data_IF_322807909735
#
_entry.id   IF_322807909735
#
_cell.length_a   1.000
_cell.length_b   1.000
_cell.length_c   1.000
_cell.angle_alpha   90.00
_cell.angle_beta   90.00
_cell.angle_gamma   90.00
#
_symmetry.space_group_name_H-M   'P 1'
#
loop_
_entity.id
_entity.type
_entity.pdbx_description
1 polymer ?
#
# COMPACT_ATOMS: atom_id res chain seq x y z
N UNK A 1 64.62 12.16 35.07
CA UNK A 1 64.88 11.73 36.06
C UNK A 1 66.29 10.77 36.88
N UNK A 2 67.21 11.00 37.75
CA UNK A 2 68.46 10.79 38.24
C UNK A 2 68.14 10.03 37.88
N UNK A 3 69.62 9.51 37.03
CA UNK A 3 69.90 8.00 37.00
C UNK A 3 70.40 7.74 38.06
N UNK A 4 69.94 6.36 38.60
CA UNK A 4 70.62 6.21 39.95
C UNK A 4 71.99 5.31 39.52
N UNK A 5 72.89 4.67 40.26
CA UNK A 5 73.61 4.50 39.41
C UNK A 5 73.63 2.20 39.78
N UNK A 6 72.85 2.15 39.79
CA UNK A 6 71.83 0.79 39.36
C UNK A 6 70.86 0.60 39.24
N UNK A 7 70.73 -0.04 38.17
CA UNK A 7 69.35 -0.79 37.81
C UNK A 7 68.63 -1.16 38.95
N UNK A 8 67.06 -1.51 38.27
CA UNK A 8 66.34 -2.13 39.44
C UNK A 8 66.73 -3.81 39.50
N UNK A 9 67.27 -4.59 38.24
CA UNK A 9 67.75 -5.93 38.44
C UNK A 9 69.12 -5.79 38.89
N UNK A 10 70.04 -5.45 38.80
CA UNK A 10 70.96 -5.32 39.44
C UNK A 10 71.05 -5.32 41.07
N UNK A 11 70.30 -4.43 41.36
CA UNK A 11 70.03 -4.38 42.53
C UNK A 11 68.85 -5.92 43.54
N UNK A 12 68.09 -6.13 42.41
CA UNK A 12 67.66 -7.48 42.80
C UNK A 12 68.71 -8.48 42.83
N UNK A 13 69.40 -8.62 42.20
CA UNK A 13 70.93 -9.82 41.80
C UNK A 13 71.48 -9.55 42.84
N UNK A 14 71.94 -8.15 43.40
CA UNK A 14 72.51 -8.05 44.60
C UNK A 14 71.97 -8.98 45.96
N UNK A 15 70.90 -8.46 45.91
CA UNK A 15 69.56 -8.40 47.18
C UNK A 15 69.81 -10.19 47.23
N UNK A 16 69.85 -10.90 46.17
CA UNK A 16 69.41 -12.48 45.79
C UNK A 16 70.88 -13.21 46.52
N UNK A 17 72.03 -12.59 46.38
CA UNK A 17 73.23 -12.45 46.50
C UNK A 17 73.35 -12.50 48.07
N UNK A 18 72.49 -11.48 48.53
CA UNK A 18 73.12 -11.21 50.24
C UNK A 18 72.01 -11.69 50.95
N UNK A 19 71.29 -13.07 50.35
CA UNK A 19 70.13 -14.27 51.04
C UNK A 19 70.65 -15.73 51.06
N UNK A 20 71.94 -15.06 50.42
CA UNK A 20 72.96 -16.92 50.61
C UNK A 20 74.20 -16.86 51.40
N UNK A 21 74.83 -15.30 51.39
CA UNK A 21 75.85 -15.17 51.93
C UNK A 21 76.01 -14.15 52.92
N UNK A 22 76.89 -13.59 53.35
CA UNK A 22 77.09 -12.43 55.31
C UNK A 22 76.80 -10.84 54.07
N UNK A 23 75.94 -10.35 53.89
CA UNK A 23 75.86 -8.99 54.02
C UNK A 23 76.93 -8.08 53.72
N UNK A 24 77.92 -8.23 54.67
CA UNK A 24 78.92 -7.49 54.80
C UNK A 24 80.00 -8.09 53.62
N UNK A 25 80.00 -9.42 53.18
CA UNK A 25 80.63 -9.83 51.58
C UNK A 25 80.25 -9.07 50.39
N UNK A 26 78.71 -9.31 50.64
CA UNK A 26 78.15 -9.13 49.17
C UNK A 26 78.23 -7.36 49.04
N UNK A 27 78.00 -6.69 50.21
CA UNK A 27 78.07 -4.98 50.36
C UNK A 27 79.77 -4.94 50.02
N UNK A 28 81.01 -5.26 50.32
CA UNK A 28 82.12 -4.99 49.36
C UNK A 28 82.53 -5.61 48.27
N UNK A 29 81.67 -6.94 47.81
CA UNK A 29 82.05 -7.36 46.38
C UNK A 29 81.33 -6.08 45.14
N UNK A 30 80.33 -5.13 46.23
CA UNK A 30 79.68 -5.09 44.78
C UNK A 30 79.65 -3.21 45.01
N UNK A 31 80.61 -2.95 45.90
CA UNK A 31 80.92 -1.60 46.05
C UNK A 31 79.72 -0.79 46.32
N UNK A 32 78.84 -1.69 48.19
CA UNK A 32 77.64 -0.53 48.22
C UNK A 32 77.60 -0.74 49.87
N UNK A 33 77.49 0.42 50.56
CA UNK A 33 77.42 -0.06 51.89
C UNK A 33 76.16 -1.14 52.20
N UNK A 34 76.19 -1.43 53.60
CA UNK A 34 75.49 -2.83 54.04
C UNK A 34 74.05 -2.08 54.28
N UNK A 35 74.36 -0.68 54.75
CA UNK A 35 72.93 0.13 55.11
C UNK A 35 71.79 0.59 53.92
N UNK A 36 72.81 0.63 53.04
CA UNK A 36 72.07 0.34 51.21
C UNK A 36 71.48 -1.01 50.94
N UNK A 37 71.80 -1.63 50.86
CA UNK A 37 71.65 -3.17 51.27
C UNK A 37 70.12 -3.71 51.86
N UNK A 38 70.59 -3.06 53.10
CA UNK A 38 69.23 -3.27 53.78
C UNK A 38 68.19 -2.62 53.78
N UNK A 39 68.60 -1.17 52.77
CA UNK A 39 67.48 0.01 52.72
C UNK A 39 66.70 -0.61 51.34
N UNK A 40 67.49 -1.45 50.28
CA UNK A 40 66.92 -2.16 48.95
C UNK A 40 66.32 -3.58 49.61
N UNK A 41 66.71 -3.99 50.20
CA UNK A 41 65.96 -5.33 50.79
C UNK A 41 64.62 -4.85 51.42
N UNK A 42 63.82 -3.36 52.24
CA UNK A 42 63.18 -3.08 52.23
C UNK A 42 62.12 -2.74 51.25
N UNK A 43 62.94 -1.91 50.20
CA UNK A 43 61.67 -1.15 48.93
C UNK A 43 61.74 -2.44 48.19
N UNK A 44 62.94 -3.08 47.62
CA UNK A 44 62.56 -4.68 46.81
C UNK A 44 62.28 -5.58 47.16
N UNK A 45 62.34 -6.16 48.87
CA UNK A 45 61.87 -7.70 49.56
C UNK A 45 60.61 -7.73 49.13
N UNK A 46 59.85 -6.50 49.67
CA UNK A 46 58.66 -6.54 49.96
C UNK A 46 57.70 -6.83 48.26
N UNK A 47 59.00 -6.15 47.30
CA UNK A 47 58.75 -6.11 45.88
C UNK A 47 58.47 -7.23 45.47
N UNK A 48 58.81 -8.29 45.82
CA UNK A 48 58.37 -9.72 45.03
C UNK A 48 57.05 -10.41 45.21
N UNK A 49 56.93 -10.15 46.76
CA UNK A 49 55.35 -10.52 47.00
C UNK A 49 54.56 -10.01 46.58
N UNK A 50 54.61 -8.45 46.36
CA UNK A 50 53.61 -7.28 45.79
C UNK A 50 53.76 -7.40 44.30
N UNK A 51 54.65 -7.82 43.85
CA UNK A 51 54.74 -7.90 41.99
C UNK A 51 54.30 -9.45 41.54
N UNK A 52 53.87 -10.50 42.57
CA UNK A 52 53.16 -11.45 42.02
C UNK A 52 51.80 -10.98 42.31
N UNK A 53 51.41 -10.48 43.77
CA UNK A 53 49.95 -10.13 43.49
C UNK A 53 49.64 -8.76 42.22
N UNK A 54 50.62 -8.09 41.96
CA UNK A 54 50.31 -6.99 40.70
C UNK A 54 50.06 -7.97 40.00
N UNK A 55 51.34 -8.98 39.08
CA UNK A 55 51.29 -9.59 37.88
C UNK A 55 50.08 -10.98 38.69
N UNK A 56 49.44 -11.33 38.89
CA UNK A 56 48.25 -12.11 39.30
C UNK A 56 47.04 -11.30 38.58
N UNK A 57 47.07 -9.75 39.43
CA UNK A 57 45.56 -8.91 38.76
C UNK A 57 45.65 -8.19 37.89
N UNK A 58 47.31 -8.27 37.39
CA UNK A 58 47.13 -7.79 35.50
C UNK A 58 46.74 -9.24 34.85
N UNK A 59 46.69 -10.25 35.31
CA UNK A 59 46.74 -11.35 34.90
C UNK A 59 45.20 -11.19 34.49
N UNK A 60 44.62 -11.23 35.98
CA UNK A 60 43.14 -11.09 36.12
C UNK A 60 42.05 -10.35 35.11
N UNK A 61 42.76 -8.82 34.93
CA UNK A 61 42.61 -8.15 34.31
C UNK A 61 42.47 -8.53 32.71
N UNK A 62 43.85 -9.19 32.11
CA UNK A 62 43.74 -9.46 30.93
C UNK A 62 42.84 -10.42 30.33
N UNK A 63 42.90 -11.21 31.35
CA UNK A 63 41.64 -12.21 31.23
C UNK A 63 39.71 -11.82 30.48
N UNK A 64 39.87 -11.11 31.74
CA UNK A 64 38.41 -9.56 31.53
C UNK A 64 38.50 -9.22 30.13
N UNK A 65 39.67 -8.11 30.05
CA UNK A 65 39.95 -7.86 28.76
C UNK A 65 39.46 -8.46 27.35
N UNK A 66 40.38 -9.44 27.54
CA UNK A 66 40.46 -10.59 26.21
C UNK A 66 38.83 -10.64 26.44
N UNK A 67 37.82 -11.26 27.14
CA UNK A 67 36.55 -11.71 27.19
C UNK A 67 36.02 -10.42 26.35
N UNK A 68 35.84 -9.13 26.82
CA UNK A 68 35.63 -7.80 26.45
C UNK A 68 35.75 -7.32 25.30
N UNK A 69 36.97 -7.78 24.52
CA UNK A 69 37.46 -7.51 23.58
C UNK A 69 36.53 -8.31 22.34
N UNK A 70 36.82 -9.75 22.56
CA UNK A 70 36.18 -10.86 21.64
C UNK A 70 34.37 -10.68 21.56
N UNK A 71 33.87 -9.90 22.83
CA UNK A 71 32.78 -9.93 22.83
C UNK A 71 32.39 -8.36 21.78
N UNK A 72 32.77 -8.01 22.16
CA UNK A 72 32.93 -6.55 21.28
C UNK A 72 33.25 -5.94 19.29
N UNK A 73 34.03 -7.23 19.47
CA UNK A 73 34.92 -7.99 18.07
C UNK A 73 33.24 -8.48 16.97
N UNK A 74 33.13 -9.35 17.87
CA UNK A 74 31.84 -10.29 17.45
C UNK A 74 30.48 -9.09 17.07
N UNK A 75 30.84 -8.36 18.18
CA UNK A 75 29.45 -7.32 17.73
C UNK A 75 29.61 -6.03 16.66
N UNK A 76 31.00 -5.86 15.95
CA UNK A 76 31.32 -5.04 15.21
C UNK A 76 31.44 -6.15 13.99
N UNK A 77 31.20 -7.15 13.77
CA UNK A 77 31.65 -8.29 12.75
C UNK A 77 29.92 -7.90 12.25
N UNK A 78 29.53 -8.84 13.18
CA UNK A 78 27.94 -9.08 12.97
C UNK A 78 26.88 -7.77 12.23
N UNK A 79 27.55 -6.41 13.06
CA UNK A 79 27.00 -5.12 12.64
C UNK A 79 27.63 -4.43 11.37
N UNK A 80 29.12 -4.80 10.95
CA UNK A 80 29.44 -5.18 9.20
C UNK A 80 28.44 -5.64 8.56
N UNK A 81 28.22 -7.12 8.74
CA UNK A 81 27.95 -7.87 8.11
C UNK A 81 25.71 -7.84 7.50
N UNK A 82 25.03 -6.94 8.96
CA UNK A 82 24.02 -6.57 8.68
C UNK A 82 23.90 -5.01 7.42
N UNK A 83 23.04 -5.34 6.47
CA UNK A 83 22.65 -4.04 5.55
C UNK A 83 23.36 -2.55 6.28
N UNK A 84 24.06 -1.75 5.39
CA UNK A 84 24.13 -0.67 5.94
C UNK A 84 23.08 0.59 5.77
N UNK A 85 21.82 0.03 5.60
CA UNK A 85 20.85 1.06 5.71
C UNK A 85 20.09 1.02 6.68
N UNK A 86 19.13 2.40 7.15
CA UNK A 86 18.51 2.62 8.58
C UNK A 86 17.56 1.51 8.25
N UNK A 87 17.45 0.40 9.20
CA UNK A 87 16.07 -0.31 9.55
C UNK A 87 15.23 0.29 10.57
N UNK A 88 14.63 0.76 9.84
CA UNK A 88 13.26 1.74 10.50
C UNK A 88 11.78 0.59 10.78
N UNK A 89 11.55 -0.87 10.63
CA UNK A 89 10.53 -1.15 10.99
C UNK A 89 10.59 -2.68 11.62
N UNK A 90 10.14 -2.40 13.06
CA UNK A 90 10.04 -3.29 14.12
C UNK A 90 10.52 -5.20 13.60
N UNK A 91 9.68 -5.22 12.41
CA UNK A 91 9.80 -6.88 11.74
C UNK A 91 11.18 -6.90 11.70
N UNK A 92 12.14 -5.59 10.23
CA UNK A 92 13.11 -6.14 10.20
C UNK A 92 14.17 -5.74 11.20
N UNK A 93 13.76 -5.24 12.32
CA UNK A 93 14.85 -5.36 13.41
C UNK A 93 14.99 -6.52 14.31
N UNK A 94 13.37 -7.18 14.72
CA UNK A 94 13.63 -8.76 15.22
C UNK A 94 14.83 -9.67 14.12
N UNK A 95 14.54 -9.42 12.78
CA UNK A 95 15.15 -10.32 12.39
C UNK A 95 16.67 -10.06 11.71
N UNK A 96 17.21 -9.12 12.07
CA UNK A 96 18.66 -8.49 12.66
C UNK A 96 19.20 -9.35 14.03
N UNK A 97 17.89 -8.80 14.76
CA UNK A 97 18.25 -9.65 16.26
C UNK A 97 17.79 -11.12 16.19
N UNK A 98 17.54 -12.18 15.56
CA UNK A 98 18.02 -13.18 15.13
C UNK A 98 19.02 -13.98 14.12
N UNK A 99 19.46 -13.18 13.67
CA UNK A 99 20.72 -12.85 12.36
C UNK A 99 21.40 -12.84 13.65
N UNK A 100 21.93 -12.19 14.40
CA UNK A 100 22.79 -11.80 15.44
C UNK A 100 23.21 -13.04 16.46
N UNK A 101 21.88 -13.62 16.57
CA UNK A 101 21.67 -14.89 17.89
C UNK A 101 22.43 -15.67 17.07
N UNK A 102 21.88 -16.14 15.82
CA UNK A 102 22.64 -17.30 15.10
C UNK A 102 23.69 -16.63 14.72
N UNK A 103 24.67 -15.69 14.87
CA UNK A 103 26.04 -15.57 14.87
C UNK A 103 26.67 -15.85 16.20
N UNK A 104 26.38 -15.73 16.92
CA UNK A 104 26.79 -16.31 18.40
C UNK A 104 26.52 -15.26 19.47
N UNK A 105 25.92 -13.77 19.29
CA UNK A 105 25.66 -13.09 20.09
C UNK A 105 24.40 -13.11 20.78
N UNK A 106 24.90 -13.31 22.34
CA UNK A 106 23.83 -13.17 23.37
C UNK A 106 22.15 -12.79 23.03
N UNK A 107 20.93 -13.04 23.43
CA UNK A 107 19.99 -12.69 22.88
C UNK A 107 20.11 -11.06 23.41
N UNK A 108 20.47 -10.67 25.02
CA UNK A 108 20.67 -9.58 25.33
C UNK A 108 21.51 -9.15 24.73
N UNK A 109 23.00 -9.28 23.97
CA UNK A 109 23.41 -8.22 23.60
C UNK A 109 22.59 -8.11 22.11
N UNK A 110 22.18 -9.08 21.32
CA UNK A 110 21.58 -8.97 19.98
C UNK A 110 20.31 -7.68 20.25
N UNK A 111 19.72 -8.10 21.23
CA UNK A 111 18.41 -7.24 21.76
C UNK A 111 18.98 -5.06 21.88
N UNK A 112 20.14 -5.34 22.47
CA UNK A 112 20.59 -4.00 22.88
C UNK A 112 21.84 -3.43 21.75
N UNK A 113 22.24 -4.41 21.03
CA UNK A 113 22.43 -3.87 19.38
C UNK A 113 21.68 -3.10 18.79
N UNK A 114 20.62 -3.93 18.63
CA UNK A 114 19.50 -3.49 17.26
C UNK A 114 18.38 -2.28 18.50
N UNK A 115 18.18 -2.19 19.56
CA UNK A 115 17.47 -1.50 20.05
C UNK A 115 15.58 -2.42 19.95
N UNK A 116 15.56 -3.21 20.30
CA UNK A 116 14.93 -4.26 20.52
C UNK A 116 14.42 -4.56 21.97
N UNK A 117 13.07 -4.37 22.38
CA UNK A 117 13.09 -4.85 23.62
C UNK A 117 12.97 -6.85 23.20
N UNK A 118 13.38 -7.41 24.30
CA UNK A 118 13.21 -8.71 24.14
C UNK A 118 12.09 -9.54 24.16
N UNK A 119 10.60 -8.92 25.03
CA UNK A 119 9.26 -9.52 24.74
C UNK A 119 8.76 -9.52 23.64
N UNK A 120 9.02 -8.35 22.80
CA UNK A 120 8.76 -8.48 20.81
C UNK A 120 9.51 -9.88 20.21
N UNK A 121 10.24 -10.42 20.54
CA UNK A 121 10.89 -11.51 20.45
C UNK A 121 9.87 -12.90 20.02
N UNK A 122 9.19 -13.18 21.20
CA UNK A 122 8.38 -14.16 21.35
C UNK A 122 6.90 -13.64 20.86
N UNK A 123 7.02 -12.74 19.98
CA UNK A 123 5.75 -11.60 19.56
C UNK A 123 5.33 -12.54 18.24
N UNK A 124 4.12 -13.67 18.32
CA UNK A 124 3.68 -13.73 16.47
C UNK A 124 2.20 -12.94 15.94
N UNK A 125 2.62 -12.87 15.22
CA UNK A 125 1.61 -12.16 14.16
C UNK A 125 0.48 -12.67 14.76
N UNK A 126 -0.56 -12.29 15.62
CA UNK A 126 -1.86 -12.14 15.23
C UNK A 126 -2.78 -11.82 13.80
N UNK A 127 -2.16 -11.03 13.35
CA UNK A 127 -2.94 -10.26 12.21
C UNK A 127 -3.69 -11.65 11.09
N UNK A 128 -2.85 -12.52 10.87
CA UNK A 128 -3.17 -13.28 9.80
C UNK A 128 -4.37 -14.34 10.45
N UNK A 129 -4.68 -14.24 11.20
CA UNK A 129 -5.71 -14.95 12.28
C UNK A 129 -6.89 -14.19 11.95
N UNK A 130 -6.83 -13.04 12.11
CA UNK A 130 -7.71 -11.42 12.17
C UNK A 130 -8.12 -11.55 10.95
N UNK A 131 -7.28 -11.10 10.08
CA UNK A 131 -7.30 -10.91 8.68
C UNK A 131 -8.14 -11.95 7.75
N UNK A 132 -7.78 -13.17 8.32
CA UNK A 132 -8.44 -14.55 7.57
C UNK A 132 -9.67 -14.40 7.06
N UNK A 133 -10.56 -14.19 7.71
CA UNK A 133 -12.34 -13.73 7.52
C UNK A 133 -12.15 -12.88 6.55
N UNK A 134 -12.18 -11.55 6.06
CA UNK A 134 -11.44 -10.50 5.76
C UNK A 134 -11.27 -10.85 4.19
N UNK A 135 -9.65 -11.79 4.49
CA UNK A 135 -9.26 -12.21 3.23
C UNK A 135 -10.46 -13.53 1.94
N UNK A 136 -10.93 -14.10 2.85
CA UNK A 136 -11.44 -14.70 2.55
C UNK A 136 -12.70 -14.04 1.86
N UNK A 137 -13.55 -13.43 2.44
CA UNK A 137 -14.53 -12.65 1.55
C UNK A 137 -14.08 -12.04 0.73
N UNK A 138 -13.01 -11.46 0.97
CA UNK A 138 -11.96 -10.52 -0.12
C UNK A 138 -11.75 -11.57 -1.73
N UNK A 139 -11.73 -12.82 -1.86
CA UNK A 139 -11.36 -13.62 -2.82
C UNK A 139 -12.58 -13.84 -3.41
N UNK A 140 -13.55 -14.35 -2.25
CA UNK A 140 -14.83 -14.97 -2.73
C UNK A 140 -15.71 -13.20 -3.88
N UNK A 141 -15.38 -11.77 -3.53
CA UNK A 141 -15.78 -10.46 -3.93
C UNK A 141 -14.66 -10.58 -5.25
N UNK A 142 -13.48 -10.85 -5.03
CA UNK A 142 -13.00 -10.84 -6.44
C UNK A 142 -13.02 -11.71 -7.57
N UNK A 143 -13.93 -12.84 -7.42
CA UNK A 143 -14.25 -13.41 -8.13
C UNK A 143 -15.34 -13.34 -8.43
N UNK A 144 -16.07 -12.50 -8.28
CA UNK A 144 -17.40 -11.99 -8.29
C UNK A 144 -17.50 -10.78 -9.21
N UNK A 145 -16.23 -9.89 -9.06
CA UNK A 145 -15.63 -8.78 -9.60
C UNK A 145 -14.95 -8.99 -10.09
N UNK A 146 -14.38 -9.13 -11.24
CA UNK A 146 -12.80 -9.28 -11.53
C UNK A 146 -12.28 -7.96 -11.84
N UNK A 147 -12.75 -6.89 -12.12
CA UNK A 147 -12.58 -5.94 -12.40
C UNK A 147 -12.08 -4.81 -11.40
N UNK A 148 -13.20 -5.00 -10.24
CA UNK A 148 -13.29 -4.36 -9.14
C UNK A 148 -11.79 -4.07 -8.36
N UNK A 149 -10.72 -3.03 -8.37
CA UNK A 149 -9.71 -3.08 -7.52
C UNK A 149 -10.09 -3.17 -6.12
N UNK A 150 -8.86 -3.05 -5.33
CA UNK A 150 -9.01 -3.09 -3.65
C UNK A 150 -9.72 -1.98 -3.22
N UNK A 151 -10.06 -0.58 -3.58
CA UNK A 151 -11.15 0.03 -3.17
C UNK A 151 -13.17 -0.09 -3.41
N UNK A 152 -12.82 -0.67 -4.44
CA UNK A 152 -14.22 -1.36 -4.56
C UNK A 152 -14.32 -2.22 -3.28
N UNK A 153 -13.66 -3.33 -3.98
CA UNK A 153 -13.84 -4.13 -2.72
C UNK A 153 -13.81 -4.19 -1.34
N UNK A 154 -12.82 -2.76 -1.00
CA UNK A 154 -12.95 -2.56 0.31
C UNK A 154 -14.12 -1.87 0.62
N UNK A 155 -15.00 -1.25 -0.37
CA UNK A 155 -16.21 -0.62 0.66
C UNK A 155 -17.32 -1.55 0.56
N UNK A 156 -17.47 -2.85 -0.77
CA UNK A 156 -17.85 -4.34 -0.64
C UNK A 156 -17.76 -4.47 0.86
N UNK A 157 -16.66 -4.66 1.19
CA UNK A 157 -16.82 -5.28 2.31
C UNK A 157 -16.81 -5.24 3.32
N UNK A 158 -16.32 -3.66 3.91
CA UNK A 158 -17.30 -2.89 4.81
C UNK A 158 -18.83 -2.96 4.75
N UNK A 159 -19.83 -3.28 3.64
CA UNK A 159 -21.04 -3.49 3.62
C UNK A 159 -20.91 -5.17 4.18
N UNK A 160 -20.47 -5.90 3.78
CA UNK A 160 -20.44 -7.70 4.46
C UNK A 160 -20.49 -7.52 5.89
N UNK A 161 -19.83 -6.09 6.85
CA UNK A 161 -19.74 -5.99 8.39
C UNK A 161 -17.89 -6.41 8.62
N UNK A 162 -17.36 -6.36 7.98
CA UNK A 162 -16.04 -6.40 7.82
C UNK A 162 -15.24 -4.80 7.76
N UNK A 163 -14.53 -4.36 8.82
CA UNK A 163 -14.52 -2.82 8.93
C UNK A 163 -12.92 -2.81 8.36
N UNK A 164 -12.90 -1.96 7.17
CA UNK A 164 -11.89 -2.26 6.29
C UNK A 164 -11.26 -0.88 6.02
N UNK A 165 -10.55 -0.28 5.97
CA UNK A 165 -9.31 0.84 5.64
C UNK A 165 -8.84 0.39 4.66
N UNK A 166 -8.87 1.74 3.49
CA UNK A 166 -8.29 1.56 2.09
C UNK A 166 -6.68 0.56 2.22
N UNK A 167 -5.66 1.11 3.32
CA UNK A 167 -4.47 0.83 3.46
C UNK A 167 -4.55 -0.86 3.58
N UNK A 168 -5.23 -1.21 4.96
CA UNK A 168 -5.85 -2.41 5.32
C UNK A 168 -5.84 -3.33 3.67
N UNK A 169 -7.26 -2.98 3.28
CA UNK A 169 -6.83 -3.66 1.86
C UNK A 169 -6.48 -3.70 0.88
N UNK A 170 -5.55 -2.64 0.87
CA UNK A 170 -4.33 -2.76 -0.39
C UNK A 170 -3.31 -3.69 0.31
N UNK A 171 -2.90 -3.81 1.94
CA UNK A 171 -1.97 -4.66 1.85
C UNK A 171 -2.77 -6.14 2.15
N UNK A 172 -3.69 -6.27 2.13
CA UNK A 172 -4.14 -8.00 2.00
C UNK A 172 -4.53 -8.18 0.34
N UNK A 173 -4.88 -7.17 -0.29
CA UNK A 173 -5.24 -7.44 -2.20
C UNK A 173 -3.91 -7.66 -2.71
N UNK A 174 -3.14 -7.03 -2.02
CA UNK A 174 -1.71 -7.43 -1.97
C UNK A 174 -1.07 -8.90 -2.07
N UNK A 175 -1.07 -8.98 -0.79
CA UNK A 175 -0.63 -10.51 -0.26
C UNK A 175 -0.78 -11.47 -0.82
N UNK A 176 -2.56 -11.29 -1.22
CA UNK A 176 -3.68 -12.33 -2.31
C UNK A 176 -3.01 -12.38 -3.53
N UNK A 177 -2.27 -11.41 -4.14
CA UNK A 177 -1.95 -11.55 -5.71
C UNK A 177 -2.99 -11.44 -6.45
N UNK A 178 -3.87 -10.58 -5.61
CA UNK A 178 -5.34 -10.13 -6.52
C UNK A 178 -5.14 -8.79 -7.64
N UNK A 179 -4.24 -8.33 -7.90
CA UNK A 179 -3.90 -7.42 -8.44
C UNK A 179 -4.59 -7.46 -10.26
N UNK A 180 -5.40 -6.04 -10.31
CA UNK A 180 -5.97 -6.42 -11.63
C UNK A 180 -5.34 -5.58 -12.62
N UNK A 181 -5.14 -6.09 -13.83
CA UNK A 181 -4.27 -5.72 -14.44
C UNK A 181 -4.26 -4.08 -15.01
N UNK A 182 -3.33 -3.44 -15.40
CA UNK A 182 -3.32 -2.45 -15.60
C UNK A 182 -3.47 -1.75 -16.49
N UNK A 183 -4.74 -1.01 -16.70
CA UNK A 183 -4.91 -0.37 -18.60
C UNK A 183 -3.68 1.04 -18.49
N UNK A 184 -2.79 0.42 -19.73
CA UNK A 184 -2.22 1.48 -20.09
C UNK A 184 -2.24 2.86 -20.29
N UNK A 185 -1.73 3.98 -19.05
CA UNK A 185 -1.94 5.00 -19.53
C UNK A 185 -2.20 6.10 -20.55
N UNK A 186 -3.34 6.13 -21.37
CA UNK A 186 -3.12 7.12 -21.94
C UNK A 186 -2.35 9.08 -21.78
N UNK A 187 -1.11 9.09 -21.89
CA UNK A 187 -0.95 10.70 -22.04
C UNK A 187 -2.23 11.71 -21.78
N UNK A 188 -2.96 12.70 -21.43
CA UNK A 188 -3.68 13.60 -21.28
C UNK A 188 -3.32 14.81 -21.39
N UNK A 189 -3.29 15.85 -21.64
CA UNK A 189 -2.63 17.31 -21.56
C UNK A 189 -4.23 17.85 -20.10
N UNK A 190 -3.44 18.08 -18.94
CA UNK A 190 -3.86 18.63 -17.89
C UNK A 190 -4.51 20.08 -18.71
N UNK A 191 -5.96 19.87 -19.48
CA UNK A 191 -6.17 21.08 -19.34
C UNK A 191 -7.57 21.18 -18.24
N UNK A 192 -8.07 22.16 -17.61
CA UNK A 192 -9.34 22.39 -16.70
C UNK A 192 -10.43 22.96 -18.10
N UNK A 193 -11.41 22.00 -18.64
CA UNK A 193 -12.05 22.66 -19.71
C UNK A 193 -13.90 22.78 -19.07
N UNK A 194 -13.98 24.00 -18.90
CA UNK A 194 -15.62 23.60 -18.52
C UNK A 194 -16.41 22.61 -19.25
N UNK A 195 -17.12 21.94 -18.28
CA UNK A 195 -18.73 21.19 -19.04
C UNK A 195 -19.31 22.07 -19.65
N UNK A 196 -19.91 22.28 -20.79
CA UNK A 196 -21.20 22.78 -21.12
C UNK A 196 -22.60 21.92 -20.37
N UNK A 197 -23.29 22.41 -19.87
CA UNK A 197 -24.26 22.30 -18.78
C UNK A 197 -24.40 21.39 -18.28
N UNK A 198 -23.49 21.44 -16.90
CA UNK A 198 -23.53 20.84 -15.90
C UNK A 198 -24.33 20.24 -15.29
N UNK A 199 -25.01 18.37 -14.86
CA UNK A 199 -26.23 18.75 -14.09
C UNK A 199 -26.43 18.96 -13.00
N UNK A 200 -27.25 19.48 -12.35
CA UNK A 200 -27.90 20.26 -11.32
C UNK A 200 -28.47 19.47 -10.40
N UNK A 201 -29.48 18.62 -11.22
CA UNK A 201 -30.43 17.96 -10.20
C UNK A 201 -30.92 16.41 -11.10
N UNK A 202 -31.40 15.81 -10.31
CA UNK A 202 -31.85 14.32 -11.13
C UNK A 202 -32.72 14.51 -12.54
N UNK A 203 -32.53 13.76 -13.15
CA UNK A 203 -33.28 14.34 -14.78
C UNK A 203 -33.09 15.42 -15.54
N UNK A 204 -31.87 16.35 -14.98
CA UNK A 204 -31.34 17.65 -15.64
C UNK A 204 -31.18 17.81 -16.82
N UNK A 205 -30.12 16.36 -17.13
CA UNK A 205 -29.39 16.10 -18.18
C UNK A 205 -29.36 14.38 -18.54
N UNK A 206 -30.00 14.07 -19.37
CA UNK A 206 -29.72 12.51 -19.85
C UNK A 206 -28.54 12.88 -20.75
N UNK A 207 -27.60 11.75 -20.45
CA UNK A 207 -26.98 11.27 -21.90
C UNK A 207 -26.89 9.68 -22.33
N UNK A 208 -26.88 9.88 -23.77
CA UNK A 208 -27.21 9.01 -24.73
C UNK A 208 -25.69 8.52 -25.57
N UNK A 209 -25.55 7.40 -25.88
CA UNK A 209 -24.44 6.71 -26.79
C UNK A 209 -24.56 5.72 -27.02
N UNK A 210 -24.12 5.39 -28.67
CA UNK A 210 -23.76 3.98 -28.84
C UNK A 210 -22.48 3.33 -28.68
N UNK A 211 -22.30 2.32 -28.23
CA UNK A 211 -21.21 1.24 -28.06
C UNK A 211 -21.71 -0.16 -28.81
N UNK A 212 -20.60 0.07 -29.47
CA UNK A 212 -20.59 -1.41 -30.68
C UNK A 212 -19.65 -2.63 -29.91
N UNK A 213 -20.53 -3.85 -30.26
CA UNK A 213 -19.51 -4.91 -29.80
C UNK A 213 -19.56 -6.08 -31.58
N UNK A 214 -19.39 -7.15 -30.90
CA UNK A 214 -19.65 -8.44 -32.08
C UNK A 214 -19.81 -9.73 -31.42
N UNK A 215 -21.35 -10.47 -31.16
CA UNK A 215 -20.83 -11.77 -30.73
C UNK A 215 -20.39 -12.60 -31.46
N UNK A 216 -19.42 -13.70 -31.03
CA UNK A 216 -18.86 -15.45 -31.73
C UNK A 216 -19.32 -15.51 -33.01
N UNK A 217 -20.65 -15.54 -33.44
CA UNK A 217 -21.05 -15.87 -34.18
C UNK A 217 -21.32 -14.75 -35.41
N UNK A 218 -21.00 -13.83 -35.11
CA UNK A 218 -20.46 -12.15 -36.05
C UNK A 218 -21.69 -11.33 -36.41
N UNK A 219 -22.75 -11.64 -35.38
CA UNK A 219 -23.80 -10.60 -35.19
C UNK A 219 -23.25 -9.55 -34.59
N UNK A 220 -23.80 -8.58 -35.02
CA UNK A 220 -23.57 -7.10 -34.49
C UNK A 220 -23.82 -6.98 -32.87
N UNK A 221 -23.43 -6.04 -31.92
CA UNK A 221 -23.90 -5.66 -30.91
C UNK A 221 -23.93 -4.32 -31.03
N UNK A 222 -24.89 -3.46 -31.31
CA UNK A 222 -25.05 -2.27 -31.16
C UNK A 222 -26.27 -1.64 -30.12
N UNK A 223 -25.71 -1.01 -28.74
CA UNK A 223 -26.04 -0.96 -27.50
C UNK A 223 -26.22 0.55 -27.45
N UNK A 224 -27.66 0.94 -27.67
CA UNK A 224 -28.18 2.28 -26.91
C UNK A 224 -27.92 2.17 -25.35
N UNK A 225 -27.43 3.25 -25.47
CA UNK A 225 -27.00 3.57 -23.75
C UNK A 225 -27.77 4.88 -23.47
N UNK A 226 -28.23 5.31 -22.18
CA UNK A 226 -28.85 5.81 -21.69
C UNK A 226 -28.67 5.95 -20.05
N UNK A 227 -28.07 7.28 -20.06
CA UNK A 227 -27.57 7.71 -18.22
C UNK A 227 -27.94 8.97 -18.01
N UNK A 228 -28.62 9.04 -16.63
CA UNK A 228 -28.97 10.39 -16.08
C UNK A 228 -27.08 10.95 -15.39
N UNK A 229 -26.99 12.04 -16.05
CA UNK A 229 -25.73 12.49 -15.83
C UNK A 229 -25.17 12.96 -13.90
N UNK A 230 -26.49 13.35 -13.75
CA UNK A 230 -26.27 13.49 -11.98
C UNK A 230 -26.49 12.38 -10.92
N UNK A 231 -27.09 11.56 -11.02
CA UNK A 231 -26.99 10.36 -10.37
C UNK A 231 -26.04 9.24 -10.88
N UNK A 232 -25.60 9.74 -11.92
CA UNK A 232 -24.62 8.39 -12.53
C UNK A 232 -25.42 7.67 -12.79
N UNK A 233 -26.69 7.20 -12.21
CA UNK A 233 -27.62 6.05 -12.82
C UNK A 233 -27.63 5.27 -14.23
N UNK A 234 -27.53 4.45 -14.72
CA UNK A 234 -27.91 3.94 -16.01
C UNK A 234 -29.44 3.28 -15.80
N UNK A 235 -30.08 4.32 -17.08
CA UNK A 235 -31.07 4.18 -16.78
C UNK A 235 -31.30 2.88 -17.92
N UNK A 236 -31.69 3.03 -19.09
CA UNK A 236 -31.32 1.81 -20.05
C UNK A 236 -29.84 1.11 -20.85
N UNK A 237 -30.03 -0.16 -20.91
CA UNK A 237 -29.29 -0.60 -22.27
C UNK A 237 -29.68 -1.11 -23.02
N UNK A 238 -29.92 -1.32 -23.95
CA UNK A 238 -30.27 -1.60 -24.82
C UNK A 238 -30.18 -2.28 -26.25
N UNK A 239 -30.04 -3.24 -26.37
CA UNK A 239 -29.42 -4.02 -27.30
C UNK A 239 -29.85 -4.47 -28.52
N UNK A 240 -29.21 -4.30 -29.93
CA UNK A 240 -29.95 -4.72 -31.04
C UNK A 240 -28.67 -4.62 -32.49
N UNK A 241 -29.23 -5.71 -33.51
CA UNK A 241 -28.17 -5.49 -34.49
C UNK A 241 -28.25 -3.89 -35.04
N UNK A 242 -29.45 -3.23 -35.30
CA UNK A 242 -29.69 -1.81 -35.75
C UNK A 242 -30.39 -1.11 -35.20
N UNK A 243 -30.35 0.08 -34.69
CA UNK A 243 -31.23 1.02 -33.94
C UNK A 243 -31.40 1.98 -34.58
N UNK A 244 -32.43 2.26 -35.19
CA UNK A 244 -32.92 3.56 -35.81
C UNK A 244 -33.54 4.35 -35.30
N UNK A 245 -33.73 6.20 -35.53
CA UNK A 245 -34.72 6.86 -34.90
C UNK A 245 -35.73 6.60 -34.03
N UNK A 246 -36.69 5.97 -34.80
CA UNK A 246 -38.05 5.61 -34.26
C UNK A 246 -37.83 4.55 -32.90
N UNK A 247 -36.85 3.59 -32.49
CA UNK A 247 -36.32 2.95 -31.92
C UNK A 247 -35.91 3.65 -30.58
N UNK A 248 -35.09 4.38 -30.96
CA UNK A 248 -34.52 5.76 -30.15
C UNK A 248 -35.59 5.84 -29.25
N UNK A 249 -36.31 7.05 -29.69
CA UNK A 249 -37.62 7.43 -29.58
C UNK A 249 -38.72 6.57 -28.61
N UNK A 250 -38.55 5.07 -28.79
CA UNK A 250 -39.43 4.58 -28.11
C UNK A 250 -38.84 3.66 -26.85
N UNK A 251 -37.39 4.00 -26.87
CA UNK A 251 -36.58 3.75 -25.94
C UNK A 251 -36.65 5.01 -24.60
N UNK A 252 -36.75 6.20 -25.29
CA UNK A 252 -36.35 7.18 -24.21
C UNK A 252 -38.33 7.38 -23.92
N UNK A 253 -39.29 7.41 -24.70
CA UNK A 253 -40.75 7.63 -24.43
C UNK A 253 -41.30 6.77 -23.26
N UNK A 254 -40.77 5.59 -23.32
CA UNK A 254 -40.60 3.99 -22.12
C UNK A 254 -40.03 4.72 -20.89
N UNK A 255 -38.60 5.40 -20.60
CA UNK A 255 -37.83 5.95 -19.94
C UNK A 255 -38.89 7.64 -19.16
N UNK A 256 -39.16 8.35 -19.83
CA UNK A 256 -39.80 9.21 -19.64
C UNK A 256 -41.30 8.83 -18.86
N UNK A 257 -41.98 7.89 -19.30
CA UNK A 257 -42.87 6.91 -18.41
C UNK A 257 -42.79 7.19 -17.47
N UNK A 258 -41.58 6.43 -16.59
CA UNK A 258 -40.64 5.82 -15.04
C UNK A 258 -40.11 7.54 -14.47
N UNK A 259 -39.36 7.97 -15.53
CA UNK A 259 -38.81 9.08 -14.29
C UNK A 259 -39.28 10.40 -14.66
N UNK A 260 -40.36 10.95 -15.76
CA UNK A 260 -40.55 12.20 -16.03
C UNK A 260 -39.07 12.57 -16.89
N UNK A 261 -39.40 13.91 -17.81
CA UNK A 261 -39.24 13.92 -19.03
C UNK A 261 -37.61 14.63 -18.38
N UNK A 262 -36.79 14.40 -19.12
CA UNK A 262 -34.97 15.53 -18.69
C UNK A 262 -35.34 16.41 -19.34
N UNK A 263 -34.92 17.51 -18.66
CA UNK A 263 -34.36 19.20 -19.12
C UNK A 263 -34.22 19.24 -20.66
N UNK A 264 -32.40 18.16 -20.10
CA UNK A 264 -32.02 18.18 -21.95
C UNK A 264 -31.51 16.54 -22.26
N UNK A 265 -31.17 16.51 -23.45
CA UNK A 265 -30.93 14.76 -23.95
C UNK A 265 -29.33 15.78 -24.71
N UNK A 266 -28.41 14.85 -24.21
CA UNK A 266 -26.84 15.04 -24.68
C UNK A 266 -26.62 13.50 -25.77
N UNK A 267 -25.81 14.14 -26.55
CA UNK A 267 -25.32 13.08 -27.89
C UNK A 267 -23.89 13.93 -28.31
N UNK A 268 -23.26 13.08 -28.89
CA UNK A 268 -22.43 13.08 -29.97
C UNK A 268 -23.47 14.01 -31.13
N UNK A 269 -22.64 14.03 -31.98
CA UNK A 269 -23.11 14.47 -33.62
C UNK A 269 -23.76 13.60 -34.36
N UNK A 270 -23.68 12.21 -33.94
CA UNK A 270 -23.64 10.38 -34.70
C UNK A 270 -25.14 10.90 -35.34
N UNK A 271 -25.45 10.50 -36.31
CA UNK A 271 -26.48 10.37 -37.92
C UNK A 271 -27.39 10.12 -36.67
N UNK A 272 -27.41 9.28 -36.38
CA UNK A 272 -28.83 8.72 -35.53
C UNK A 272 -29.71 9.83 -34.22
N UNK A 273 -28.68 10.08 -33.60
CA UNK A 273 -29.19 11.20 -32.59
C UNK A 273 -29.60 12.63 -33.36
N UNK A 274 -28.70 13.18 -34.12
CA UNK A 274 -29.04 14.45 -34.98
C UNK A 274 -30.31 14.33 -36.03
N UNK A 275 -30.86 13.03 -36.21
CA UNK A 275 -32.17 12.54 -36.60
C UNK A 275 -33.06 13.93 -36.94
N UNK A 276 -33.97 14.53 -37.57
CA UNK A 276 -35.27 14.96 -38.32
C UNK A 276 -36.48 14.66 -37.15
N UNK A 277 -36.26 13.11 -37.20
CA UNK A 277 -37.29 12.69 -36.24
C UNK A 277 -37.14 12.51 -35.15
N UNK A 278 -35.75 12.42 -34.00
CA UNK A 278 -36.01 12.87 -33.30
C UNK A 278 -34.95 14.16 -32.63
N UNK A 279 -35.04 15.02 -33.15
CA UNK A 279 -34.49 16.58 -32.90
C UNK A 279 -36.28 16.91 -32.90
N UNK A 280 -37.05 16.61 -33.72
CA UNK A 280 -38.84 16.46 -33.88
C UNK A 280 -39.37 16.63 -32.82
N UNK A 281 -38.89 15.45 -32.03
CA UNK A 281 -40.14 14.33 -31.21
C UNK A 281 -39.43 14.79 -29.59
N UNK A 282 -38.13 15.72 -29.68
CA UNK A 282 -37.67 16.19 -28.48
C UNK A 282 -38.58 17.66 -28.23
N UNK A 283 -38.08 18.31 -28.86
CA UNK A 283 -38.63 19.60 -29.26
C UNK A 283 -40.27 19.53 -28.77
N UNK A 284 -40.91 18.21 -29.77
CA UNK A 284 -42.24 17.94 -29.28
C UNK A 284 -42.70 18.13 -28.02
N UNK A 285 -41.95 17.38 -27.19
CA UNK A 285 -42.35 16.81 -25.63
C UNK A 285 -41.50 18.58 -24.74
N UNK A 286 -41.08 19.15 -25.47
CA UNK A 286 -40.24 20.13 -24.61
C UNK A 286 -38.97 20.22 -24.23
N UNK A 287 -38.11 18.86 -24.56
CA UNK A 287 -37.17 18.45 -24.12
C UNK A 287 -35.57 19.24 -25.22
N UNK A 288 -34.81 19.77 -24.19
CA UNK A 288 -33.61 20.12 -25.09
C UNK A 288 -32.73 19.79 -25.45
N UNK A 289 -31.76 20.16 -26.72
CA UNK A 289 -30.62 19.38 -26.67
C UNK A 289 -29.22 20.16 -26.71
N UNK A 290 -28.37 18.83 -25.87
CA UNK A 290 -27.20 19.58 -25.84
C UNK A 290 -26.47 18.97 -26.66
N UNK A 291 -26.26 19.23 -27.55
CA UNK A 291 -24.76 18.43 -28.54
C UNK A 291 -23.63 19.27 -28.42
N UNK A 292 -22.38 17.99 -28.72
CA UNK A 292 -21.35 18.76 -28.29
C UNK A 292 -20.86 19.12 -29.64
N UNK A 293 -19.78 20.04 -29.60
CA UNK A 293 -19.29 20.67 -30.19
C UNK A 293 -18.45 19.95 -30.78
N UNK A 294 -18.47 19.87 -32.32
CA UNK A 294 -17.21 19.22 -33.29
C UNK A 294 -16.02 19.74 -33.01
N UNK A 295 -15.00 18.04 -32.74
CA UNK A 295 -13.75 18.30 -31.76
C UNK A 295 -13.59 18.48 -30.68
N UNK A 296 -14.72 18.46 -29.59
CA UNK A 296 -14.39 18.50 -28.35
C UNK A 296 -15.04 17.79 -27.13
N UNK A 297 -14.62 16.94 -27.49
CA UNK A 297 -14.64 15.36 -26.93
C UNK A 297 -15.04 15.17 -25.39
N UNK A 298 -14.42 16.10 -24.78
CA UNK A 298 -14.49 16.26 -23.15
C UNK A 298 -15.83 16.95 -22.76
N UNK A 299 -16.27 17.56 -23.93
CA UNK A 299 -18.00 17.40 -23.84
C UNK A 299 -18.91 16.60 -22.64
N UNK A 300 -18.47 15.22 -23.50
CA UNK A 300 -19.41 14.28 -23.03
C UNK A 300 -18.32 13.06 -22.38
N UNK A 301 -17.53 13.97 -21.36
CA UNK A 301 -16.25 12.99 -20.97
C UNK A 301 -17.17 11.87 -19.77
N UNK A 302 -18.94 12.23 -18.97
CA UNK A 302 -19.27 11.05 -18.51
C UNK A 302 -19.65 10.18 -19.07
N UNK A 303 -20.19 10.25 -20.13
CA UNK A 303 -20.53 9.43 -20.94
C UNK A 303 -19.43 8.19 -21.60
N UNK A 304 -18.21 9.11 -21.84
CA UNK A 304 -17.07 8.08 -22.45
C UNK A 304 -16.23 7.51 -21.01
N UNK A 305 -16.84 7.87 -19.92
CA UNK A 305 -16.52 7.26 -18.22
C UNK A 305 -17.31 5.84 -18.21
N UNK A 306 -18.64 6.32 -18.60
CA UNK A 306 -19.44 5.10 -18.66
C UNK A 306 -18.98 4.14 -19.27
N UNK A 307 -18.78 4.63 -20.60
CA UNK A 307 -18.51 3.18 -22.35
C UNK A 307 -17.39 2.66 -21.61
N UNK A 308 -16.73 3.33 -21.26
CA UNK A 308 -14.71 2.94 -21.07
C UNK A 308 -15.34 1.42 -19.60
N UNK A 309 -16.39 2.13 -19.12
CA UNK A 309 -16.64 0.98 -17.56
C UNK A 309 -17.28 0.12 -18.20
N UNK A 310 -18.26 0.12 -19.02
CA UNK A 310 -19.25 -1.09 -19.86
C UNK A 310 -18.46 -1.55 -20.13
N UNK A 311 -17.44 -1.29 -21.17
CA UNK A 311 -16.36 -2.00 -22.45
C UNK A 311 -15.36 -3.15 -21.09
N UNK A 312 -15.05 -2.75 -20.13
CA UNK A 312 -14.10 -3.16 -19.54
C UNK A 312 -14.38 -4.45 -18.27
N UNK A 313 -15.99 -3.85 -17.72
CA UNK A 313 -16.20 -4.56 -16.82
C UNK A 313 -17.53 -5.12 -17.36
N UNK A 314 -17.83 -5.37 -18.22
CA UNK A 314 -19.17 -6.46 -19.16
C UNK A 314 -18.71 -6.87 -20.49
N UNK A 315 -18.17 -6.20 -21.21
CA UNK A 315 -18.45 -6.86 -22.88
C UNK A 315 -16.64 -7.52 -23.18
N UNK A 316 -15.84 -6.85 -22.31
CA UNK A 316 -14.44 -7.30 -22.54
C UNK A 316 -14.52 -8.33 -21.79
N UNK A 317 -15.45 -8.88 -20.63
CA UNK A 317 -15.71 -9.73 -19.74
C UNK A 317 -16.18 -11.12 -20.25
N UNK A 318 -16.78 -11.28 -21.48
CA UNK A 318 -17.76 -11.78 -21.85
C UNK A 318 -17.64 -12.40 -23.05
N UNK A 319 -17.93 -13.80 -23.76
CA UNK A 319 -17.68 -13.91 -24.86
C UNK A 319 -19.38 -14.24 -25.49
N UNK A 320 -19.84 -13.48 -25.77
CA UNK A 320 -21.46 -13.80 -26.48
C UNK A 320 -21.81 -14.29 -27.05
N UNK A 321 -22.28 -15.25 -27.31
CA UNK A 321 -22.41 -16.42 -28.13
C UNK A 321 -23.57 -16.09 -29.21
N UNK A 322 -24.36 -15.05 -28.75
CA UNK A 322 -25.54 -14.62 -29.48
C UNK A 322 -25.70 -12.92 -28.99
N UNK A 323 -26.89 -12.32 -29.68
CA UNK A 323 -27.60 -10.84 -29.30
C UNK A 323 -28.79 -10.79 -28.08
N UNK A 324 -29.45 -12.40 -28.03
CA UNK A 324 -30.24 -12.93 -26.90
C UNK A 324 -29.56 -13.05 -25.77
N UNK A 325 -28.41 -13.67 -25.73
CA UNK A 325 -28.19 -13.38 -24.43
C UNK A 325 -26.74 -12.44 -24.23
N UNK A 326 -26.14 -11.51 -24.95
CA UNK A 326 -26.00 -10.58 -24.52
C UNK A 326 -26.74 -9.64 -23.76
N UNK A 327 -28.40 -9.07 -24.70
CA UNK A 327 -29.51 -8.85 -23.83
C UNK A 327 -29.58 -8.96 -22.33
N UNK A 328 -29.15 -10.32 -22.18
CA UNK A 328 -29.55 -10.74 -20.54
C UNK A 328 -28.12 -10.31 -19.67
N UNK A 329 -27.42 -10.75 -20.20
CA UNK A 329 -26.03 -10.30 -19.50
C UNK A 329 -25.91 -9.00 -19.11
N UNK A 330 -25.87 -8.02 -20.62
CA UNK A 330 -25.78 -6.52 -20.48
C UNK A 330 -26.60 -6.06 -19.39
N UNK A 331 -28.06 -6.20 -19.24
CA UNK A 331 -29.31 -5.89 -18.31
C UNK A 331 -29.13 -6.54 -16.79
N UNK A 332 -28.28 -7.53 -16.88
CA UNK A 332 -28.18 -8.08 -15.50
C UNK A 332 -26.84 -7.21 -14.77
N UNK A 333 -25.85 -7.09 -16.29
CA UNK A 333 -24.37 -5.62 -15.14
C UNK A 333 -25.06 -4.54 -15.21
N UNK A 334 -26.10 -3.85 -16.01
CA UNK A 334 -26.36 -2.57 -15.62
C UNK A 334 -27.39 -2.53 -14.18
N UNK A 335 -28.36 -4.04 -13.77
CA UNK A 335 -28.42 -3.58 -12.61
C UNK A 335 -27.51 -3.85 -11.69
N UNK A 336 -26.36 -4.32 -11.99
CA UNK A 336 -25.12 -4.14 -10.94
C UNK A 336 -24.51 -2.89 -10.84
N UNK A 337 -24.44 -2.41 -11.81
CA UNK A 337 -23.76 -0.79 -11.65
C UNK A 337 -25.04 -0.09 -11.23
N UNK A 338 -26.14 -0.11 -11.24
CA UNK A 338 -26.70 0.40 -10.17
C UNK A 338 -26.78 0.32 -8.93
N UNK A 339 -26.79 -1.07 -8.94
CA UNK A 339 -27.09 -1.48 -7.17
C UNK A 339 -25.86 -2.07 -6.69
N UNK A 340 -24.85 -2.63 -6.85
CA UNK A 340 -23.89 -3.14 -6.15
C UNK A 340 -22.31 -2.33 -6.40
N UNK A 341 -22.07 -1.61 -7.78
CA UNK A 341 -20.77 -1.14 -7.78
C UNK A 341 -20.70 0.35 -7.17
N UNK A 342 -19.57 0.13 -6.75
CA UNK A 342 -19.23 2.03 -5.56
C UNK A 342 -18.50 2.67 -6.77
N UNK A 343 -19.24 4.15 -6.67
CA UNK A 343 -18.82 5.15 -7.60
C UNK A 343 -17.95 6.30 -6.56
N UNK A 344 -16.52 6.14 -6.95
CA UNK A 344 -16.23 7.38 -6.10
C UNK A 344 -16.44 8.80 -6.13
N UNK A 345 -17.01 9.13 -7.80
CA UNK A 345 -17.35 10.44 -7.62
C UNK A 345 -19.07 10.77 -6.69
N UNK A 346 -19.39 9.21 -6.54
CA UNK A 346 -20.89 9.81 -5.35
C UNK A 346 -20.14 9.09 -4.11
N UNK A 347 -19.02 9.69 -3.74
CA UNK A 347 -18.53 8.91 -2.42
C UNK A 347 -18.55 7.47 -2.21
N UNK A 348 -18.40 6.81 -2.92
CA UNK A 348 -18.57 5.34 -3.18
C UNK A 348 -19.93 4.95 -2.82
N UNK A 349 -21.05 5.44 -2.56
CA UNK A 349 -22.84 4.86 -3.24
C UNK A 349 -22.71 4.33 -4.24
N UNK A 350 -23.31 4.21 -4.31
CA UNK A 350 -23.79 3.13 -5.94
C UNK A 350 -25.21 4.31 -6.33
N UNK A 351 -25.69 4.37 -7.83
CA UNK A 351 -26.58 5.37 -8.16
C UNK A 351 -27.43 5.26 -7.48
N UNK A 352 -28.07 3.85 -7.37
CA UNK A 352 -29.65 4.08 -6.50
C UNK A 352 -29.53 4.39 -4.89
N UNK A 353 -28.51 4.14 -4.13
CA UNK A 353 -27.99 4.48 -2.98
C UNK A 353 -27.94 6.27 -3.35
N UNK A 354 -27.17 6.58 -4.36
CA UNK A 354 -27.29 8.14 -4.41
C UNK A 354 -28.62 8.64 -4.46
N UNK A 355 -29.24 7.94 -4.85
CA UNK A 355 -30.39 9.01 -5.29
C UNK A 355 -31.28 8.93 -3.77
N UNK A 356 -31.28 8.08 -3.34
CA UNK A 356 -32.07 7.72 -1.66
C UNK A 356 -31.28 9.02 -1.07
N UNK A 357 -30.15 9.45 -0.83
CA UNK A 357 -30.11 10.46 -0.21
C UNK A 357 -30.18 11.62 -0.65
N UNK A 358 -31.03 12.15 -2.12
CA UNK A 358 -31.34 13.20 -2.50
C UNK A 358 -32.17 13.99 -1.91
N UNK A 359 -32.85 14.88 -1.43
CA UNK A 359 -33.77 15.37 -1.17
C UNK A 359 -35.37 14.83 -2.26
N UNK A 360 -36.12 14.67 -1.50
CA UNK A 360 -37.42 14.40 -2.53
C UNK A 360 -37.99 15.76 -3.19
N UNK A 361 -37.34 15.46 -4.68
CA UNK A 361 -37.51 16.53 -5.58
C UNK A 361 -39.14 16.91 -5.48
N UNK A 362 -39.29 18.47 -5.56
CA UNK A 362 -40.68 19.00 -5.11
C UNK A 362 -40.94 18.75 -6.55
N UNK A 363 -42.22 17.80 -6.79
CA UNK A 363 -42.89 17.76 -8.20
C UNK A 363 -43.16 18.92 -8.38
N UNK A 364 -42.32 18.89 -10.07
CA UNK A 364 -42.60 20.46 -10.48
C UNK A 364 -44.13 20.63 -10.78
N UNK A 365 -44.84 21.36 -10.34
CA UNK A 365 -46.45 21.99 -10.17
C UNK A 365 -46.78 21.87 -11.34
N UNK A 366 -47.50 20.55 -12.51
CA UNK A 366 -48.01 21.14 -13.58
C UNK A 366 -49.30 22.48 -13.47
N UNK A 367 -48.49 22.92 -14.25
CA UNK A 367 -49.38 24.03 -14.66
C UNK A 367 -50.04 24.07 -15.98
N UNK A 368 -51.64 23.45 -15.83
CA UNK A 368 -52.24 23.08 -16.53
C UNK A 368 -52.51 24.93 -18.07
#
# INVERSE_FOLDING_TARGET
MKKTRYSDEQIVRILREADELPVTQVAKKNGVSEATIYAWRKKFGEMEVNDVRHLKQLEQENGRLKKLLAERDLEIEVMKEVSPKKVVTASARRQQVAYAVKRGLSQRSACRLFSVARSTLEYQSRLDKKDAPALAAMRRLSRLYPRFGYRRIAILLRRDGHPMSFDRAWRLWRSAQLQVPKKRKRRRALVSRPRPLPPEQQDHVWAYDFVFDRCANGQVLKCLIIVDEYTRKCLAITVSGRIRSAYVIEQLAKLITVHGAPRHIRSDNGSEFVSRAVLKWLTDHGINTALSDPGKPWQNGLDESFNGKFRDECLNMEWFRSRAEARVVIEAWRKQYNQIRPHSSLNYLTPNEYIKTLPATASQQTIL
#
